data_IF_992728804919
#
_entry.id   IF_992728804919
#
_cell.length_a   1.000
_cell.length_b   1.000
_cell.length_c   1.000
_cell.angle_alpha   90.00
_cell.angle_beta   90.00
_cell.angle_gamma   90.00
#
_symmetry.space_group_name_H-M   'P 1'
#
loop_
_entity.id
_entity.type
_entity.pdbx_description
1 polymer ?
#
# COMPACT_ATOMS: atom_id res chain seq x y z
N UNK A 1 1.19 7.80 15.92
CA UNK A 1 -0.05 7.39 14.93
C UNK A 1 -0.93 8.51 13.93
N UNK A 2 -0.82 8.84 12.73
CA UNK A 2 -1.48 9.93 12.30
C UNK A 2 -2.36 9.51 11.84
N UNK A 3 -3.65 10.32 12.00
CA UNK A 3 -4.84 9.51 11.31
C UNK A 3 -5.35 10.07 10.04
N UNK A 4 -5.65 9.16 9.14
CA UNK A 4 -6.01 10.16 8.01
C UNK A 4 -7.72 10.94 8.11
N UNK A 5 -7.13 12.46 8.09
CA UNK A 5 -8.64 13.07 8.88
C UNK A 5 -10.14 12.80 8.00
N UNK A 6 -10.15 11.99 6.91
CA UNK A 6 -11.31 12.26 5.78
C UNK A 6 -12.05 11.12 6.41
N UNK A 7 -11.02 9.46 6.45
CA UNK A 7 -11.23 8.57 6.97
C UNK A 7 -12.09 8.76 8.20
N UNK A 8 -11.50 9.61 9.18
CA UNK A 8 -12.19 9.99 10.47
C UNK A 8 -13.25 10.59 10.49
N UNK A 9 -13.51 11.72 9.59
CA UNK A 9 -14.58 12.27 9.45
C UNK A 9 -15.96 11.38 9.09
N UNK A 10 -15.66 10.24 8.15
CA UNK A 10 -16.21 9.39 8.02
C UNK A 10 -16.44 8.52 9.15
N UNK A 11 -15.86 7.77 9.67
CA UNK A 11 -16.05 7.24 11.17
C UNK A 11 -16.94 7.86 11.87
N UNK A 12 -16.62 9.23 11.98
CA UNK A 12 -17.49 9.64 13.45
C UNK A 12 -18.81 10.63 12.52
N UNK A 13 -19.27 10.22 11.25
CA UNK A 13 -21.04 10.77 11.15
C UNK A 13 -21.28 9.18 11.36
N UNK A 14 -20.97 8.09 11.31
CA UNK A 14 -21.21 6.75 11.19
C UNK A 14 -21.40 6.62 12.52
N UNK A 15 -20.54 7.22 13.36
CA UNK A 15 -20.55 6.97 15.32
C UNK A 15 -19.66 5.87 15.38
N UNK A 16 -18.59 5.46 14.84
CA UNK A 16 -17.35 3.88 14.69
C UNK A 16 -16.52 4.93 14.39
N UNK A 17 -16.18 5.90 15.14
CA UNK A 17 -14.72 6.90 15.53
C UNK A 17 -14.49 6.31 16.85
N UNK A 18 -13.98 4.77 17.39
CA UNK A 18 -13.45 4.25 17.96
C UNK A 18 -12.25 3.85 18.12
N UNK A 19 -11.05 3.91 19.64
CA UNK A 19 -10.41 3.45 19.43
C UNK A 19 -10.13 1.90 19.20
N UNK A 20 -11.09 1.42 19.11
CA UNK A 20 -11.14 0.02 18.57
C UNK A 20 -10.96 -0.31 17.12
N UNK A 21 -11.68 0.54 16.56
CA UNK A 21 -11.85 0.76 14.65
C UNK A 21 -10.10 0.98 14.74
N UNK A 22 -9.55 1.95 15.18
CA UNK A 22 -8.38 2.23 15.00
C UNK A 22 -7.15 1.16 15.48
N UNK A 23 -7.20 0.67 16.44
CA UNK A 23 -6.42 -0.67 16.83
C UNK A 23 -6.89 -1.75 15.19
N UNK A 24 -8.04 -1.56 15.22
CA UNK A 24 -8.38 -2.99 14.13
C UNK A 24 -7.52 -2.37 12.73
N UNK A 25 -7.67 -0.95 12.08
CA UNK A 25 -6.60 -0.52 10.92
C UNK A 25 -5.47 -0.57 11.26
N UNK A 26 -4.57 -0.32 12.72
CA UNK A 26 -3.38 -0.29 12.96
C UNK A 26 -2.96 -2.11 12.83
N UNK A 27 -3.80 -2.62 13.52
CA UNK A 27 -3.48 -4.66 13.31
C UNK A 27 -3.21 -4.85 11.94
N UNK A 28 -4.26 -4.32 11.16
CA UNK A 28 -3.82 -4.67 9.45
C UNK A 28 -3.27 -3.61 8.96
N UNK A 29 -1.30 -3.19 9.59
CA UNK A 29 -0.85 -1.99 8.85
C UNK A 29 -1.71 -1.00 8.13
N UNK A 30 -2.73 -0.34 8.70
CA UNK A 30 -3.59 0.35 8.01
C UNK A 30 -4.64 0.30 6.98
N UNK A 31 -4.30 -1.24 6.62
CA UNK A 31 -5.82 -1.08 5.56
C UNK A 31 -7.28 -1.32 6.24
N UNK A 32 -8.16 -1.13 5.83
CA UNK A 32 -9.63 -0.84 5.60
C UNK A 32 -10.41 -1.83 5.31
N UNK A 33 -9.48 -2.52 4.58
CA UNK A 33 -10.07 -3.57 4.01
C UNK A 33 -11.36 -4.56 4.68
N UNK A 34 -10.90 -5.41 5.78
CA UNK A 34 -11.27 -6.37 6.98
C UNK A 34 -12.37 -5.49 7.58
N UNK A 35 -12.20 -4.13 7.75
CA UNK A 35 -13.32 -3.42 8.43
C UNK A 35 -15.15 -4.07 7.90
N UNK A 36 -15.80 -4.54 8.99
CA UNK A 36 -16.79 -4.21 8.88
C UNK A 36 -17.90 -3.48 8.18
N UNK A 37 -18.78 -3.88 7.28
CA UNK A 37 -19.58 -3.13 6.24
C UNK A 37 -20.64 -2.69 6.99
N UNK A 38 -21.25 -2.56 8.14
CA UNK A 38 -21.58 -1.55 9.18
C UNK A 38 -20.74 -0.31 9.48
N UNK A 39 -19.15 -0.17 9.47
CA UNK A 39 -18.81 0.65 9.50
C UNK A 39 -17.78 1.49 8.91
N UNK A 40 -17.71 0.73 7.28
CA UNK A 40 -17.20 1.34 5.92
C UNK A 40 -17.98 0.54 5.33
N UNK A 41 -18.71 1.24 3.93
CA UNK A 41 -19.05 0.49 3.42
C UNK A 41 -18.04 0.20 1.80
N UNK A 42 -18.17 -1.00 1.13
CA UNK A 42 -17.55 -1.47 0.15
C UNK A 42 -16.99 0.19 -0.42
N UNK A 43 -17.59 0.80 -1.01
CA UNK A 43 -17.32 2.26 -1.74
C UNK A 43 -16.69 2.89 -0.81
N UNK A 44 -16.44 2.74 0.31
CA UNK A 44 -15.25 3.90 1.72
C UNK A 44 -14.09 3.14 1.17
N UNK A 45 -14.11 1.71 0.98
CA UNK A 45 -13.22 0.69 1.08
C UNK A 45 -12.38 0.82 0.30
N UNK A 46 -12.91 1.29 -0.97
CA UNK A 46 -12.18 1.51 -2.49
C UNK A 46 -11.37 2.75 -2.22
N UNK A 47 -12.17 3.61 -1.51
CA UNK A 47 -11.32 5.00 -1.64
C UNK A 47 -9.89 5.40 -0.88
N UNK A 48 -9.93 4.29 0.17
CA UNK A 48 -8.81 4.14 1.36
C UNK A 48 -8.22 3.04 1.35
N UNK A 49 -7.73 2.72 -0.01
CA UNK A 49 -6.70 1.96 -0.06
C UNK A 49 -5.33 2.01 0.09
N UNK A 50 -5.00 1.15 0.97
CA UNK A 50 -3.07 1.66 1.10
C UNK A 50 -2.42 1.63 -0.17
N UNK A 51 -1.17 1.80 -0.41
CA UNK A 51 -0.52 2.33 -1.32
C UNK A 51 0.10 0.40 -1.76
N UNK A 52 -0.09 -0.70 -1.18
CA UNK A 52 0.02 -1.58 -1.62
C UNK A 52 -0.84 -2.64 -1.92
N UNK A 53 -2.30 -1.68 -1.68
CA UNK A 53 -4.03 -2.72 -1.88
C UNK A 53 -4.10 -1.69 -3.51
N UNK A 54 -3.35 -0.78 -3.37
CA UNK A 54 -3.84 0.20 -5.03
C UNK A 54 -3.20 -0.83 -6.59
N UNK A 55 -3.86 -1.00 -7.32
CA UNK A 55 -3.04 -2.18 -8.76
C UNK A 55 -1.92 -1.49 -8.58
N UNK A 56 -1.26 -1.71 -9.05
CA UNK A 56 0.59 -1.32 -9.58
C UNK A 56 0.39 -0.97 -10.69
N UNK A 57 -0.45 -1.56 -12.02
CA UNK A 57 -0.13 -0.82 -13.27
C UNK A 57 -1.14 0.10 -13.38
N UNK A 58 -1.80 0.52 -12.61
CA UNK A 58 -2.70 1.47 -12.49
C UNK A 58 -1.78 3.19 -12.25
N UNK A 59 -0.97 2.73 -11.31
CA UNK A 59 0.31 3.76 -11.03
C UNK A 59 1.24 4.12 -12.03
N UNK A 60 2.10 2.64 -12.35
CA UNK A 60 2.51 3.08 -13.99
C UNK A 60 1.94 3.86 -15.08
N UNK A 61 0.44 3.72 -14.90
CA UNK A 61 -0.04 4.63 -16.59
C UNK A 61 -0.71 5.66 -15.88
N UNK A 62 -0.59 6.26 -14.90
CA UNK A 62 -0.66 7.60 -14.49
C UNK A 62 0.82 8.28 -14.18
N UNK A 63 1.59 7.63 -14.10
CA UNK A 63 3.10 8.21 -13.59
C UNK A 63 3.85 8.23 -15.64
N UNK A 64 2.86 7.59 -16.44
CA UNK A 64 3.40 7.58 -17.90
C UNK A 64 2.58 8.89 -19.18
N UNK A 65 1.57 8.69 -18.33
CA UNK A 65 0.71 10.17 -18.07
C UNK A 65 1.56 11.21 -18.47
N UNK A 66 1.67 10.99 -16.92
CA UNK A 66 2.49 12.61 -16.63
C UNK A 66 3.87 12.88 -17.34
N UNK A 67 4.38 11.61 -17.64
CA UNK A 67 5.83 11.58 -18.36
C UNK A 67 5.49 12.05 -19.56
N UNK A 68 4.98 12.39 -20.19
CA UNK A 68 4.63 13.28 -21.38
C UNK A 68 4.93 14.63 -21.36
N UNK A 69 4.84 15.35 -19.81
CA UNK A 69 4.76 16.34 -19.33
C UNK A 69 5.98 16.65 -18.66
N UNK A 70 6.98 16.02 -18.59
CA UNK A 70 8.29 16.30 -17.44
C UNK A 70 9.44 15.58 -18.22
N UNK A 71 10.59 16.52 -18.11
CA UNK A 71 11.43 16.34 -18.62
C UNK A 71 12.55 15.43 -17.74
N UNK A 72 12.37 15.36 -16.78
CA UNK A 72 13.49 14.58 -15.34
C UNK A 72 12.23 13.13 -15.20
N UNK A 73 13.08 12.01 -14.71
CA UNK A 73 12.79 11.18 -13.93
C UNK A 73 11.37 11.08 -13.14
N UNK A 74 10.68 10.29 -13.18
CA UNK A 74 10.09 10.11 -11.94
C UNK A 74 10.28 9.24 -10.83
N UNK A 75 10.43 9.31 -9.11
CA UNK A 75 10.83 8.63 -8.38
C UNK A 75 9.49 7.63 -7.90
N UNK A 76 9.22 6.84 -8.98
CA UNK A 76 7.97 5.78 -9.15
C UNK A 76 8.47 4.54 -8.37
N UNK A 77 7.96 4.48 -7.09
CA UNK A 77 8.14 3.00 -6.45
C UNK A 77 6.99 2.41 -6.76
N UNK A 78 7.08 0.95 -6.96
CA UNK A 78 5.97 -0.33 -6.88
C UNK A 78 5.87 -1.14 -5.48
N UNK A 79 4.63 -1.61 -5.22
CA UNK A 79 4.86 -2.42 -4.08
C UNK A 79 4.06 -3.95 -5.18
N UNK A 80 4.10 -4.81 -4.07
CA UNK A 80 4.06 -6.50 -4.76
C UNK A 80 4.00 -7.08 -3.47
N UNK A 81 2.92 -7.85 -3.39
CA UNK A 81 3.03 -8.86 -2.20
C UNK A 81 3.97 -9.88 -2.50
N UNK A 82 4.40 -10.83 -1.25
CA UNK A 82 5.06 -11.67 -1.33
C UNK A 82 4.76 -12.86 -2.11
N UNK A 83 3.27 -12.66 -2.14
CA UNK A 83 3.19 -13.89 -3.28
C UNK A 83 2.56 -13.66 -4.41
N UNK A 84 2.84 -12.66 -5.00
CA UNK A 84 2.57 -12.20 -6.36
C UNK A 84 3.21 -12.52 -7.45
N UNK A 85 2.78 -12.99 -8.75
CA UNK A 85 3.53 -13.63 -9.20
C UNK A 85 4.49 -13.22 -9.99
N UNK A 86 5.89 -13.74 -10.43
CA UNK A 86 6.86 -13.37 -10.88
C UNK A 86 6.51 -12.51 -12.72
N UNK A 87 5.79 -13.23 -12.88
CA UNK A 87 4.89 -12.63 -14.18
C UNK A 87 4.28 -11.67 -14.04
N UNK A 88 3.16 -11.54 -12.87
CA UNK A 88 2.48 -9.90 -12.72
C UNK A 88 3.50 -8.57 -12.51
N UNK A 89 4.60 -9.08 -11.88
CA UNK A 89 5.73 -8.01 -11.46
C UNK A 89 6.55 -7.37 -12.55
N UNK A 90 6.72 -8.72 -13.61
CA UNK A 90 7.42 -8.54 -14.99
C UNK A 90 6.31 -7.84 -15.84
N UNK A 91 5.25 -8.02 -15.71
CA UNK A 91 4.49 -7.75 -16.24
C UNK A 91 4.27 -5.72 -16.29
N UNK A 92 4.37 -5.76 -14.81
CA UNK A 92 4.00 -4.27 -14.77
C UNK A 92 5.38 -3.48 -15.39
N UNK A 93 6.55 -4.23 -14.76
CA UNK A 93 8.11 -3.57 -15.54
C UNK A 93 7.76 -2.82 -16.92
N UNK A 94 7.23 -4.58 -18.29
CA UNK A 94 7.24 -4.13 -19.12
C UNK A 94 6.51 -3.18 -19.90
N UNK A 95 5.00 -3.02 -18.73
CA UNK A 95 3.99 -2.25 -19.30
C UNK A 95 5.07 -0.74 -18.89
N UNK A 96 5.88 -0.50 -18.00
CA UNK A 96 5.91 0.66 -17.79
C UNK A 96 7.23 1.15 -18.75
N UNK A 97 7.84 0.13 -19.12
CA UNK A 97 8.83 0.70 -20.25
C UNK A 97 8.04 0.81 -21.79
N UNK A 98 6.68 0.02 -22.19
CA UNK A 98 5.84 0.24 -23.26
C UNK A 98 5.49 1.86 -23.43
N UNK A 99 5.37 2.05 -21.85
CA UNK A 99 4.32 3.38 -22.36
C UNK A 99 5.03 4.58 -22.01
N UNK A 100 6.37 4.42 -22.22
CA UNK A 100 7.68 5.35 -21.49
C UNK A 100 8.26 5.90 -20.54
N UNK A 101 8.06 5.40 -19.64
CA UNK A 101 8.18 5.49 -17.98
C UNK A 101 9.31 5.69 -18.08
N UNK A 102 10.44 6.34 -17.65
CA UNK A 102 11.84 6.58 -17.97
C UNK A 102 12.30 5.37 -17.24
N UNK A 103 11.71 5.96 -15.90
CA UNK A 103 12.57 5.05 -14.70
C UNK A 103 11.86 4.55 -13.54
N UNK A 104 11.66 3.03 -13.00
CA UNK A 104 11.11 2.80 -11.91
C UNK A 104 12.00 2.83 -10.81
N UNK A 105 11.82 3.20 -9.48
CA UNK A 105 12.76 3.68 -8.45
C UNK A 105 12.80 2.40 -7.09
N UNK A 106 11.62 2.10 -6.48
CA UNK A 106 12.21 1.52 -5.39
C UNK A 106 10.61 0.36 -6.10
N UNK A 107 11.20 -0.94 -5.77
CA UNK A 107 10.77 -2.34 -5.96
C UNK A 107 10.09 -2.59 -4.35
N UNK A 108 9.29 -2.16 -3.61
CA UNK A 108 8.89 -3.29 -2.12
C UNK A 108 8.15 -4.30 -1.93
N UNK A 109 8.86 -4.71 -1.65
CA UNK A 109 7.98 -6.33 -1.05
C UNK A 109 7.93 -6.30 0.59
N UNK A 110 7.09 -7.05 0.78
CA UNK A 110 6.91 -7.30 2.36
C UNK A 110 7.33 -8.32 2.88
N UNK A 111 8.51 -8.69 3.32
CA UNK A 111 9.41 -10.08 3.33
C UNK A 111 8.32 -11.33 4.32
N UNK A 112 8.07 -12.58 3.81
CA UNK A 112 7.49 -13.42 4.35
C UNK A 112 7.84 -13.89 5.78
N UNK A 113 8.87 -13.22 6.09
CA UNK A 113 9.32 -12.99 7.58
C UNK A 113 8.95 -12.21 8.27
N UNK A 114 8.14 -11.38 8.16
CA UNK A 114 8.03 -10.12 8.77
C UNK A 114 6.71 -10.59 9.67
N UNK A 115 5.87 -11.53 9.02
CA UNK A 115 4.24 -12.44 9.90
C UNK A 115 4.69 -12.82 11.34
N UNK A 116 6.22 -13.45 11.54
CA UNK A 116 6.81 -13.86 12.30
C UNK A 116 7.24 -13.38 13.27
N UNK A 117 7.81 -12.35 12.95
CA UNK A 117 8.37 -11.34 13.82
C UNK A 117 7.58 -10.44 14.83
N UNK A 118 6.20 -10.62 14.70
CA UNK A 118 5.63 -9.59 15.57
C UNK A 118 5.27 -10.19 16.66
N UNK A 119 5.65 -11.78 17.12
CA UNK A 119 5.67 -12.19 18.27
C UNK A 119 6.84 -12.64 18.62
N UNK A 120 8.01 -11.90 18.48
CA UNK A 120 9.15 -12.27 18.74
C UNK A 120 9.59 -10.43 19.60
N UNK A 121 9.53 -10.65 20.65
CA UNK A 121 9.83 -9.14 21.31
C UNK A 121 11.60 -9.13 20.57
N UNK A 122 11.86 -7.68 20.28
CA UNK A 122 12.82 -7.17 18.94
C UNK A 122 14.74 -7.95 20.52
N UNK A 123 14.85 -8.93 20.32
CA UNK A 123 16.29 -9.08 20.38
C UNK A 123 17.00 -8.73 18.87
N UNK A 124 18.22 -7.79 18.85
CA UNK A 124 18.75 -7.90 17.90
C UNK A 124 19.65 -8.25 17.77
N UNK A 125 19.40 -8.98 16.58
CA UNK A 125 20.27 -10.32 15.64
C UNK A 125 21.90 -9.21 15.64
N UNK A 126 21.73 -8.01 15.12
CA UNK A 126 23.11 -7.16 14.50
C UNK A 126 23.59 -7.27 15.49
N UNK A 127 24.40 -7.46 16.87
CA UNK A 127 25.41 -7.35 17.21
C UNK A 127 26.16 -8.40 18.18
N UNK A 128 26.08 -9.53 17.64
CA UNK A 128 26.94 -10.76 17.08
C UNK A 128 27.72 -11.05 16.35
N UNK A 129 28.83 -10.29 16.23
CA UNK A 129 29.77 -10.59 14.82
C UNK A 129 31.01 -9.56 15.04
#
# INVERSE_FOLDING_TARGET
IVKNKELEAILESKGKNTDKTWDAILADNGSVQNLPLDTLSEDDKEVFLTFSEVNQLELVRQAALRQKYIDQTQSLNLSFDPTDSPKWINQCHIEAWKLGVKTLYYLRTDSVIKGDLGSRTAECISCDG
#
